data_IF_780436195937
#
_entry.id   IF_780436195937
#
_cell.length_a   1.000
_cell.length_b   1.000
_cell.length_c   1.000
_cell.angle_alpha   90.00
_cell.angle_beta   90.00
_cell.angle_gamma   90.00
#
_symmetry.space_group_name_H-M   'P 1'
#
loop_
_entity.id
_entity.type
_entity.pdbx_description
1 polymer ?
#
# COMPACT_ATOMS: atom_id res chain seq x y z
N UNK A 1 24.33 -16.60 -6.64
CA UNK A 1 23.25 -16.69 -7.22
C UNK A 1 21.86 -16.00 -6.34
N UNK A 2 21.44 -14.78 -6.59
CA UNK A 2 20.30 -13.56 -5.54
C UNK A 2 19.18 -15.57 -5.66
N UNK A 3 18.99 -15.81 -4.04
CA UNK A 3 17.96 -16.04 -3.55
C UNK A 3 16.92 -15.15 -3.40
N UNK A 4 15.39 -15.20 -4.77
CA UNK A 4 14.83 -14.67 -4.85
C UNK A 4 13.77 -14.97 -3.90
N UNK A 5 13.85 -14.34 -2.19
CA UNK A 5 12.52 -14.62 -1.42
C UNK A 5 11.74 -13.91 -2.11
N UNK A 6 10.75 -15.02 -2.38
CA UNK A 6 9.20 -14.65 -2.74
C UNK A 6 8.43 -14.67 -1.53
N UNK A 7 8.74 -13.10 -0.91
CA UNK A 7 7.76 -12.99 0.50
C UNK A 7 6.09 -13.73 0.05
N UNK A 8 5.36 -14.19 0.30
CA UNK A 8 4.13 -14.06 0.28
C UNK A 8 3.47 -12.55 0.35
N UNK A 9 2.54 -12.53 -1.02
CA UNK A 9 2.29 -10.73 -0.63
C UNK A 9 1.47 -10.42 0.44
N UNK A 10 0.79 -11.46 1.27
CA UNK A 10 0.07 -11.44 2.39
C UNK A 10 1.46 -11.30 3.37
N UNK A 11 2.81 -11.88 3.62
CA UNK A 11 3.28 -11.54 4.59
C UNK A 11 4.17 -9.97 4.48
N UNK A 12 4.66 -9.79 3.17
CA UNK A 12 4.75 -8.28 3.10
C UNK A 12 4.18 -7.42 3.48
N UNK A 13 2.61 -7.49 3.33
CA UNK A 13 1.49 -6.27 3.56
C UNK A 13 1.16 -6.40 5.05
N UNK A 14 1.71 -7.55 5.69
CA UNK A 14 1.70 -7.54 7.33
C UNK A 14 2.63 -6.94 8.16
N UNK A 15 4.18 -6.94 7.31
CA UNK A 15 4.71 -6.52 7.81
C UNK A 15 5.34 -4.94 7.54
N UNK A 16 4.72 -4.38 6.57
CA UNK A 16 4.06 -2.94 6.46
C UNK A 16 3.24 -2.11 6.92
N UNK A 17 2.38 -3.37 7.25
CA UNK A 17 0.94 -2.63 8.03
C UNK A 17 1.54 -2.27 9.70
N UNK A 18 2.46 -3.18 9.77
CA UNK A 18 3.33 -3.17 11.26
C UNK A 18 4.29 -2.24 11.56
N UNK A 19 5.00 -2.01 10.13
CA UNK A 19 6.06 -0.57 10.13
C UNK A 19 5.00 0.78 10.00
N UNK A 20 3.84 0.34 9.79
CA UNK A 20 3.39 1.78 9.64
C UNK A 20 2.33 1.90 11.38
N UNK A 21 2.15 0.75 11.34
CA UNK A 21 1.36 1.25 13.27
C UNK A 21 2.60 1.46 14.22
N UNK A 22 3.66 1.46 14.20
CA UNK A 22 5.08 1.68 15.36
C UNK A 22 5.40 3.19 14.61
N UNK A 23 5.22 3.28 13.61
CA UNK A 23 5.28 5.17 13.05
C UNK A 23 4.60 5.66 13.78
N UNK A 24 3.13 5.43 13.70
CA UNK A 24 1.57 5.85 14.34
C UNK A 24 2.34 6.27 15.92
N UNK A 25 2.19 4.86 16.61
CA UNK A 25 2.68 4.80 17.71
C UNK A 25 3.73 6.13 18.29
N UNK A 26 4.91 6.15 17.21
CA UNK A 26 5.81 7.27 17.80
C UNK A 26 5.73 8.74 17.75
N UNK A 27 4.48 8.60 16.21
CA UNK A 27 4.03 10.47 16.32
C UNK A 27 3.14 10.70 17.77
N UNK A 28 2.29 9.36 18.25
CA UNK A 28 1.45 9.90 19.35
C UNK A 28 2.43 10.00 20.34
N UNK A 29 3.35 9.18 20.35
CA UNK A 29 4.02 9.56 22.17
C UNK A 29 5.10 10.80 22.07
N UNK A 30 5.08 11.31 20.52
CA UNK A 30 5.81 13.10 20.27
C UNK A 30 4.52 13.63 20.36
N UNK A 31 3.33 13.51 20.92
CA UNK A 31 1.87 14.24 21.08
C UNK A 31 1.11 14.81 19.79
N UNK A 32 1.95 14.50 18.75
CA UNK A 32 0.83 14.55 17.29
C UNK A 32 -0.73 13.68 17.84
N UNK A 33 -1.84 14.44 17.11
CA UNK A 33 -3.25 13.71 17.36
C UNK A 33 -2.95 13.04 15.87
N UNK A 34 -3.15 11.63 15.79
CA UNK A 34 -3.36 10.47 14.42
C UNK A 34 -4.40 10.17 14.45
N UNK A 35 -5.08 10.26 14.04
CA UNK A 35 -6.36 9.22 13.44
C UNK A 35 -6.02 8.86 12.24
N UNK A 36 -6.88 7.18 12.27
CA UNK A 36 -6.42 6.31 11.34
C UNK A 36 -8.00 5.69 11.27
N UNK A 37 -8.46 6.00 9.91
CA UNK A 37 -9.50 5.41 9.59
C UNK A 37 -9.70 4.51 8.32
N UNK A 38 -9.59 3.28 8.56
CA UNK A 38 -9.37 1.90 7.70
C UNK A 38 -10.92 1.83 6.96
N UNK A 39 -10.80 1.19 6.18
CA UNK A 39 -12.22 0.74 5.20
C UNK A 39 -13.17 2.57 4.85
N UNK A 40 -12.40 3.88 4.92
CA UNK A 40 -12.63 4.70 4.70
C UNK A 40 -11.56 5.57 3.50
N UNK A 41 -12.78 5.66 2.64
CA UNK A 41 -12.15 5.93 1.04
C UNK A 41 -12.69 7.07 0.51
N UNK A 42 -11.98 8.19 0.65
CA UNK A 42 -12.10 9.51 -0.03
C UNK A 42 -12.37 9.43 -0.99
N UNK A 43 -13.63 9.93 -1.65
CA UNK A 43 -14.40 10.10 -3.02
C UNK A 43 -14.48 11.30 -3.56
N UNK A 44 -13.98 12.23 -2.80
CA UNK A 44 -13.94 13.49 -3.22
C UNK A 44 -12.95 14.37 -2.03
N UNK A 45 -12.47 15.53 -3.09
CA UNK A 45 -11.71 16.79 -2.23
C UNK A 45 -12.27 17.98 -2.76
N UNK A 46 -12.90 18.95 -1.73
CA UNK A 46 -12.97 20.09 -2.29
C UNK A 46 -12.07 21.28 -1.35
N UNK A 47 -11.12 22.08 -2.61
CA UNK A 47 -10.62 23.22 -2.12
C UNK A 47 -11.15 24.70 -2.20
N UNK A 48 -11.40 24.94 -0.56
CA UNK A 48 -12.42 26.18 -0.09
C UNK A 48 -11.28 27.43 0.55
N UNK A 49 -11.75 28.56 0.59
CA UNK A 49 -11.24 29.55 1.19
C UNK A 49 -10.83 29.46 2.35
N UNK A 50 -11.41 28.30 3.38
CA UNK A 50 -11.62 27.86 4.80
C UNK A 50 -9.91 26.46 4.42
N UNK A 51 -9.97 26.05 3.75
CA UNK A 51 -9.47 24.61 3.72
C UNK A 51 -9.57 24.14 2.72
N UNK A 52 -9.23 22.62 2.82
CA UNK A 52 -9.27 20.98 2.33
C UNK A 52 -10.76 20.83 2.68
N UNK A 53 -11.78 19.97 2.20
CA UNK A 53 -12.47 19.51 2.74
C UNK A 53 -12.56 18.18 2.08
N UNK A 54 -12.80 16.88 2.85
CA UNK A 54 -12.86 15.85 2.04
C UNK A 54 -14.40 15.23 2.32
N UNK A 55 -14.27 14.53 0.96
CA UNK A 55 -15.78 13.43 1.19
C UNK A 55 -15.17 12.26 1.21
N UNK A 56 -16.10 11.82 2.07
CA UNK A 56 -15.81 10.09 1.92
C UNK A 56 -16.77 9.21 1.62
N UNK A 57 -16.34 7.72 1.46
CA UNK A 57 -17.86 6.81 2.06
C UNK A 57 -18.19 6.62 3.20
N UNK A 58 -17.76 6.93 4.48
CA UNK A 58 -18.43 6.88 5.77
C UNK A 58 -18.95 8.03 6.01
N UNK A 59 -19.88 7.72 6.78
CA UNK A 59 -21.19 9.43 7.60
C UNK A 59 -19.99 9.87 8.67
N UNK A 60 -18.55 10.61 8.50
CA UNK A 60 -17.96 10.83 8.88
C UNK A 60 -18.30 12.16 9.25
N UNK A 61 -17.82 13.23 10.31
CA UNK A 61 -17.93 14.57 10.75
C UNK A 61 -17.34 15.52 9.40
N UNK A 62 -17.90 16.48 8.87
CA UNK A 62 -17.26 17.24 7.85
C UNK A 62 -16.09 18.12 8.76
N UNK A 63 -14.88 17.55 8.45
CA UNK A 63 -13.61 18.42 8.50
C UNK A 63 -12.94 18.72 7.70
N UNK A 64 -12.41 20.41 7.84
CA UNK A 64 -11.77 21.02 7.15
C UNK A 64 -10.38 21.11 7.53
N UNK A 65 -9.36 20.84 6.83
CA UNK A 65 -8.00 20.68 6.73
C UNK A 65 -7.35 21.77 6.31
N UNK A 66 -6.27 22.51 6.65
CA UNK A 66 -5.33 23.30 5.99
C UNK A 66 -4.39 22.82 5.13
N UNK A 67 -4.11 21.57 5.04
CA UNK A 67 -3.46 20.88 4.08
C UNK A 67 -3.76 19.45 3.69
N UNK A 68 -3.85 19.15 2.48
CA UNK A 68 -4.43 17.43 2.26
C UNK A 68 -2.90 16.91 1.26
N UNK A 69 -2.81 15.70 1.65
CA UNK A 69 -1.81 15.28 0.96
C UNK A 69 -2.11 13.77 0.18
N UNK A 70 -1.97 13.70 -0.86
CA UNK A 70 -2.44 12.95 -1.56
C UNK A 70 -1.37 11.61 -1.85
N UNK A 71 -1.97 10.52 -1.77
CA UNK A 71 -0.40 9.15 -1.44
C UNK A 71 -1.99 7.85 -1.86
N UNK A 72 -2.57 8.04 -3.16
CA UNK A 72 -3.77 6.93 -3.55
C UNK A 72 -2.56 5.93 -4.17
N UNK A 73 -1.67 6.41 -4.56
CA UNK A 73 -1.04 5.46 -5.45
C UNK A 73 -1.17 5.90 -6.97
N UNK A 74 -0.95 4.71 -7.72
CA UNK A 74 -1.17 4.72 -9.49
C UNK A 74 -2.20 4.13 -9.53
N UNK A 75 -3.14 4.48 -10.40
CA UNK A 75 -4.14 3.97 -11.71
C UNK A 75 -3.72 3.13 -12.76
N UNK A 76 -3.68 2.06 -12.46
CA UNK A 76 -2.46 1.29 -13.90
C UNK A 76 -4.09 0.81 -14.43
N UNK A 77 -3.73 0.79 -15.92
CA UNK A 77 -4.93 0.82 -16.98
C UNK A 77 -4.72 -1.22 -16.94
N UNK A 78 -5.65 -1.68 -17.36
CA UNK A 78 -6.27 -3.27 -17.61
C UNK A 78 -5.10 -3.96 -17.91
N UNK A 79 -4.89 -5.31 -17.61
CA UNK A 79 -4.16 -5.78 -18.65
C UNK A 79 -4.12 -6.57 -19.68
N UNK A 80 -4.71 -5.93 -20.47
CA UNK A 80 -5.26 -6.38 -21.40
C UNK A 80 -4.55 -5.63 -22.36
N UNK A 81 -3.91 -4.27 -22.46
CA UNK A 81 -2.65 -3.60 -22.74
C UNK A 81 -0.89 -4.25 -22.93
N UNK A 82 -0.84 -5.04 -21.91
CA UNK A 82 0.43 -6.12 -22.29
C UNK A 82 1.08 -6.88 -23.31
N UNK A 83 2.32 -6.01 -23.34
CA UNK A 83 3.09 -6.77 -24.80
C UNK A 83 4.43 -7.28 -23.81
N UNK A 84 4.80 -7.97 -25.21
CA UNK A 84 6.34 -8.57 -24.64
C UNK A 84 7.18 -7.45 -24.50
N UNK A 85 6.96 -6.04 -24.77
CA UNK A 85 7.84 -4.88 -24.15
C UNK A 85 7.05 -3.86 -23.99
N UNK A 86 6.02 -3.90 -23.15
CA UNK A 86 5.40 -3.33 -22.39
C UNK A 86 4.22 -3.37 -21.24
N UNK A 87 4.48 -3.23 -20.24
CA UNK A 87 4.09 -4.24 -19.12
C UNK A 87 3.48 -2.57 -18.45
N UNK A 88 2.24 -2.96 -18.48
CA UNK A 88 1.44 -1.66 -18.10
C UNK A 88 1.13 -1.61 -16.23
N UNK A 89 1.74 -2.61 -15.46
CA UNK A 89 2.12 -2.04 -14.42
C UNK A 89 3.71 -2.49 -13.95
N UNK A 90 4.29 -2.10 -13.02
CA UNK A 90 5.05 -3.48 -12.33
C UNK A 90 4.81 -4.66 -11.63
N UNK A 91 3.72 -5.00 -11.24
CA UNK A 91 3.02 -6.26 -11.14
C UNK A 91 2.16 -7.16 -12.24
N UNK A 92 2.20 -6.58 -13.31
CA UNK A 92 2.18 -7.43 -14.62
C UNK A 92 2.91 -9.01 -15.09
N UNK A 93 2.22 -9.84 -14.89
CA UNK A 93 2.76 -11.52 -15.64
C UNK A 93 3.22 -11.73 -13.54
N UNK A 94 3.28 -11.21 -12.67
CA UNK A 94 3.76 -11.75 -11.20
C UNK A 94 2.36 -12.95 -11.27
N UNK A 95 1.36 -12.71 -11.44
CA UNK A 95 0.00 -13.50 -10.68
C UNK A 95 0.28 -15.02 -11.86
N UNK A 96 0.72 -14.64 -12.60
CA UNK A 96 0.67 -15.98 -14.04
C UNK A 96 2.58 -16.59 -13.85
N UNK A 97 3.28 -16.37 -12.70
CA UNK A 97 4.42 -16.34 -12.83
C UNK A 97 4.75 -17.69 -12.11
N UNK A 98 4.97 -18.88 -12.63
CA UNK A 98 5.12 -20.01 -11.83
C UNK A 98 6.30 -19.78 -11.10
N UNK A 99 6.02 -20.11 -9.79
CA UNK A 99 7.73 -20.05 -8.82
C UNK A 99 7.30 -21.86 -8.35
N UNK A 100 8.33 -22.42 -8.91
CA UNK A 100 8.61 -23.82 -8.49
C UNK A 100 8.90 -23.84 -6.89
N UNK A 101 8.17 -24.66 -6.00
CA UNK A 101 8.75 -24.86 -4.87
C UNK A 101 10.27 -24.62 -4.40
N UNK A 102 10.64 -23.97 -3.20
CA UNK A 102 12.19 -24.12 -2.87
C UNK A 102 12.29 -25.82 -2.57
N UNK A 103 13.50 -25.82 -3.15
CA UNK A 103 14.39 -27.20 -2.81
C UNK A 103 14.97 -26.76 -1.19
N UNK A 104 14.62 -27.51 -0.07
CA UNK A 104 15.68 -27.01 1.18
C UNK A 104 16.59 -28.30 0.84
N UNK A 105 17.81 -28.09 0.64
CA UNK A 105 18.97 -29.27 0.90
C UNK A 105 19.54 -29.31 2.20
N UNK A 106 19.11 -30.28 2.94
CA UNK A 106 19.81 -30.20 4.24
C UNK A 106 21.27 -30.38 4.11
N UNK A 107 21.58 -29.64 4.23
CA UNK A 107 23.59 -29.36 4.47
C UNK A 107 23.69 -30.49 5.69
N UNK A 108 23.72 -31.34 6.19
CA UNK A 108 24.80 -32.48 6.24
C UNK A 108 26.34 -32.22 6.04
N UNK A 109 26.85 -31.61 6.95
CA UNK A 109 28.36 -31.16 6.83
C UNK A 109 28.94 -32.66 7.17
N UNK A 110 30.09 -33.00 6.33
CA UNK A 110 30.80 -34.44 6.79
C UNK A 110 31.31 -34.65 8.42
#
# INVERSE_FOLDING_TARGET
MHDRQFLPRILLGEYFRDQFLRLVDQARQQKFAVAVYESCQVTDLQITNAGVMLATNQDLPSETFDLAVIATGHVWPDEEEATRTYFPSPWSGLMEAKVDACTWVLWEHP
#
